data_IF_929983910570
#
_entry.id   IF_929983910570
#
_cell.length_a   1.000
_cell.length_b   1.000
_cell.length_c   1.000
_cell.angle_alpha   90.00
_cell.angle_beta   90.00
_cell.angle_gamma   90.00
#
_symmetry.space_group_name_H-M   'P 1'
#
loop_
_entity.id
_entity.type
_entity.pdbx_description
1 polymer ?
#
# COMPACT_ATOMS: atom_id res chain seq x y z
N UNK A 1 -33.64 7.87 30.16
CA UNK A 1 -32.36 7.64 29.95
C UNK A 1 -31.74 6.49 28.99
N UNK A 2 -32.23 7.16 27.50
CA UNK A 2 -32.00 5.90 26.76
C UNK A 2 -31.72 6.45 25.38
N UNK A 3 -32.20 7.83 25.26
CA UNK A 3 -31.92 8.46 23.67
C UNK A 3 -30.63 8.79 23.33
N UNK A 4 -30.03 8.82 23.74
CA UNK A 4 -28.57 9.51 23.58
C UNK A 4 -27.87 8.59 23.07
N UNK A 5 -27.77 7.32 23.27
CA UNK A 5 -27.20 6.30 22.95
C UNK A 5 -27.41 5.76 21.54
N UNK A 6 -28.59 5.68 21.63
CA UNK A 6 -29.20 5.13 20.29
C UNK A 6 -28.79 6.08 19.00
N UNK A 7 -28.85 7.00 19.08
CA UNK A 7 -28.63 8.23 18.49
C UNK A 7 -26.48 8.19 17.91
N UNK A 8 -25.98 7.95 18.69
CA UNK A 8 -24.56 7.71 18.84
C UNK A 8 -24.60 6.20 18.00
N UNK A 9 -25.16 5.21 18.37
CA UNK A 9 -25.12 4.18 17.94
C UNK A 9 -25.48 4.39 16.24
N UNK A 10 -26.80 4.53 15.92
CA UNK A 10 -27.05 4.76 14.09
C UNK A 10 -25.71 5.74 13.49
N UNK A 11 -25.41 6.95 14.27
CA UNK A 11 -24.10 7.57 13.55
C UNK A 11 -23.29 6.81 12.85
N UNK A 12 -23.10 5.95 14.26
CA UNK A 12 -21.93 5.39 14.00
C UNK A 12 -21.94 4.16 13.21
N UNK A 13 -22.87 3.19 12.77
CA UNK A 13 -23.51 2.53 11.98
C UNK A 13 -23.40 3.19 10.40
N UNK A 14 -23.94 4.09 10.31
CA UNK A 14 -24.11 5.00 9.12
C UNK A 14 -22.35 5.41 8.57
N UNK A 15 -21.83 6.19 9.66
CA UNK A 15 -20.38 5.99 9.17
C UNK A 15 -19.38 4.94 8.79
N UNK A 16 -19.56 3.77 9.67
CA UNK A 16 -19.05 2.40 9.06
C UNK A 16 -19.60 1.82 7.49
N UNK A 17 -20.73 2.00 7.42
CA UNK A 17 -21.52 1.83 6.03
C UNK A 17 -20.98 2.50 4.69
N UNK A 18 -20.85 3.79 5.10
CA UNK A 18 -20.55 5.06 3.88
C UNK A 18 -18.50 4.96 3.74
N UNK A 19 -18.29 4.40 5.14
CA UNK A 19 -16.63 4.52 4.49
C UNK A 19 -16.47 3.23 4.05
N UNK A 20 -16.89 1.89 4.86
CA UNK A 20 -17.04 0.45 3.80
C UNK A 20 -17.30 0.55 2.59
N UNK A 21 -18.18 1.00 2.32
CA UNK A 21 -18.75 1.17 0.74
C UNK A 21 -17.84 2.06 0.04
N UNK A 22 -17.40 3.02 0.50
CA UNK A 22 -16.50 3.76 -0.24
C UNK A 22 -15.16 2.80 -0.41
N UNK A 23 -14.68 2.13 0.20
CA UNK A 23 -13.30 1.58 0.11
C UNK A 23 -13.94 0.12 -0.68
N UNK A 24 -15.00 -0.23 -0.55
CA UNK A 24 -15.46 -1.67 -1.77
C UNK A 24 -15.43 -1.35 -2.96
N UNK A 25 -16.09 -0.03 -3.25
CA UNK A 25 -16.33 0.64 -4.45
C UNK A 25 -14.86 1.02 -5.08
N UNK A 26 -13.85 1.51 -4.04
CA UNK A 26 -12.39 1.82 -5.15
C UNK A 26 -11.42 0.49 -4.80
N UNK A 27 -11.92 -0.12 -4.44
CA UNK A 27 -11.19 -1.69 -4.42
C UNK A 27 -11.28 -2.47 -4.94
N UNK A 28 -12.78 -3.02 -5.41
CA UNK A 28 -13.73 -4.01 -5.99
C UNK A 28 -14.05 -3.41 -7.53
N UNK A 29 -14.69 -2.32 -7.33
CA UNK A 29 -15.12 -1.50 -9.14
C UNK A 29 -14.53 -1.48 -9.66
N UNK A 30 -13.99 -2.31 -10.74
CA UNK A 30 -13.25 -1.90 -12.32
C UNK A 30 -13.97 -0.96 -13.01
N UNK A 31 -12.97 0.04 -13.03
CA UNK A 31 -13.71 1.50 -14.13
C UNK A 31 -12.59 1.48 -15.31
N UNK A 32 -13.54 1.82 -16.82
CA UNK A 32 -12.63 1.86 -18.18
C UNK A 32 -12.01 3.46 -17.82
N UNK A 33 -11.01 3.61 -17.76
CA UNK A 33 -10.69 5.32 -18.00
C UNK A 33 -9.14 5.04 -18.82
N UNK A 34 -9.32 6.08 -19.89
CA UNK A 34 -8.88 5.90 -20.99
C UNK A 34 -8.28 4.69 -21.72
N UNK A 35 -9.56 3.71 -22.01
CA UNK A 35 -8.79 2.20 -22.87
C UNK A 35 -8.52 1.56 -21.92
N UNK A 36 -8.48 1.32 -20.42
CA UNK A 36 -7.62 0.58 -19.15
C UNK A 36 -9.04 0.38 -18.59
N UNK A 37 -9.22 -1.53 -18.34
CA UNK A 37 -9.99 -1.21 -17.67
C UNK A 37 -9.30 -1.67 -16.39
N UNK A 38 -9.12 -1.50 -15.09
CA UNK A 38 -8.49 -1.48 -13.98
C UNK A 38 -9.45 -0.62 -12.84
N UNK A 39 -9.17 -1.02 -11.39
CA UNK A 39 -9.71 -0.65 -10.05
C UNK A 39 -9.17 1.10 -10.37
N UNK A 40 -10.13 1.97 -9.37
CA UNK A 40 -9.63 3.27 -9.26
C UNK A 40 -8.34 3.44 -8.38
N UNK A 41 -8.07 2.70 -7.77
CA UNK A 41 -6.78 3.16 -7.19
C UNK A 41 -5.65 2.82 -7.77
N UNK A 42 -5.56 1.47 -8.73
CA UNK A 42 -4.51 1.63 -9.87
C UNK A 42 -4.73 2.59 -10.91
N UNK A 43 -5.58 3.12 -11.26
CA UNK A 43 -5.57 4.41 -12.13
C UNK A 43 -4.98 5.46 -11.57
N UNK A 44 -5.32 5.66 -10.38
CA UNK A 44 -4.03 6.92 -9.52
C UNK A 44 -2.98 6.83 -9.14
N UNK A 45 -2.14 5.53 -8.87
CA UNK A 45 -1.29 4.96 -8.70
C UNK A 45 -0.61 5.08 -10.10
N UNK A 46 -0.78 4.83 -11.00
CA UNK A 46 -0.21 4.93 -12.65
C UNK A 46 -0.17 6.13 -12.97
N UNK A 47 -1.39 6.93 -12.86
CA UNK A 47 -1.34 8.21 -12.89
C UNK A 47 -0.28 9.13 -12.08
N UNK A 48 0.40 8.60 -10.83
CA UNK A 48 1.01 9.31 -10.38
C UNK A 48 2.23 8.95 -11.19
N UNK A 49 2.52 8.06 -11.30
CA UNK A 49 3.89 7.24 -11.64
C UNK A 49 4.22 7.55 -13.06
N UNK A 50 3.37 8.15 -14.03
CA UNK A 50 3.17 8.42 -15.78
C UNK A 50 3.51 10.24 -15.60
N UNK A 51 2.42 10.62 -14.80
CA UNK A 51 1.99 12.06 -15.16
C UNK A 51 3.28 12.87 -13.97
N UNK A 52 3.32 12.44 -12.94
CA UNK A 52 3.88 12.89 -11.69
C UNK A 52 5.36 12.52 -11.29
N UNK A 53 6.03 12.10 -12.20
CA UNK A 53 7.20 10.99 -12.04
C UNK A 53 8.18 12.28 -11.13
N UNK A 54 8.18 12.75 -10.95
CA UNK A 54 9.53 13.87 -10.07
C UNK A 54 8.54 13.23 -8.41
N UNK A 55 7.32 13.81 -8.59
CA UNK A 55 6.85 13.52 -7.44
C UNK A 55 6.84 12.05 -6.79
N UNK A 56 6.68 10.79 -7.78
CA UNK A 56 6.95 9.86 -7.56
C UNK A 56 8.32 9.26 -7.03
N UNK A 57 8.94 10.03 -7.77
CA UNK A 57 10.40 9.20 -7.60
C UNK A 57 11.02 10.36 -6.10
N UNK A 58 10.52 11.61 -5.16
CA UNK A 58 10.81 12.01 -4.41
C UNK A 58 9.79 11.44 -2.83
N UNK A 59 8.86 11.27 -3.24
CA UNK A 59 7.94 9.94 -2.91
C UNK A 59 8.82 8.53 -2.17
N UNK A 60 8.84 8.12 -3.26
CA UNK A 60 9.54 6.56 -3.27
C UNK A 60 11.41 6.82 -2.43
N UNK A 61 11.69 8.07 -2.74
CA UNK A 61 13.25 7.72 -1.89
C UNK A 61 12.76 7.72 -0.15
N UNK A 62 11.87 9.28 -0.39
CA UNK A 62 11.77 9.57 1.31
C UNK A 62 11.15 7.83 1.67
N UNK A 63 10.40 7.12 1.30
CA UNK A 63 10.12 6.07 1.81
C UNK A 63 11.29 5.39 2.12
N UNK A 64 12.24 4.82 0.70
CA UNK A 64 13.72 4.63 1.09
C UNK A 64 14.24 4.51 2.09
N UNK A 65 14.78 6.19 2.44
CA UNK A 65 15.30 6.85 3.59
C UNK A 65 14.93 6.28 4.93
N UNK A 66 13.55 6.43 4.73
CA UNK A 66 12.45 5.75 6.46
C UNK A 66 13.03 4.11 6.36
N UNK A 67 13.32 3.89 5.53
CA UNK A 67 12.90 2.39 5.56
C UNK A 67 14.07 1.88 5.99
N UNK A 68 15.37 3.04 5.84
CA UNK A 68 17.06 2.52 6.36
C UNK A 68 17.15 3.23 7.32
N UNK A 69 16.56 4.51 7.15
CA UNK A 69 16.50 4.92 9.52
C UNK A 69 15.81 4.41 10.26
N UNK A 70 14.66 4.16 9.96
CA UNK A 70 13.94 3.07 11.17
C UNK A 70 15.18 1.79 11.29
N UNK A 71 15.59 1.10 10.98
CA UNK A 71 16.04 -0.10 11.82
C UNK A 71 17.30 0.70 12.81
N UNK A 72 18.20 1.84 12.24
CA UNK A 72 18.92 2.33 12.55
C UNK A 72 18.73 2.78 14.01
N UNK A 73 17.63 3.44 14.14
CA UNK A 73 17.40 4.59 15.23
C UNK A 73 16.47 3.62 15.84
N UNK A 74 15.86 2.61 16.22
CA UNK A 74 14.91 1.43 17.10
C UNK A 74 16.07 0.35 17.05
N UNK A 75 17.67 0.25 16.98
CA UNK A 75 18.11 -0.50 16.90
C UNK A 75 17.74 -1.91 16.75
N UNK A 76 16.99 -2.21 15.86
CA UNK A 76 16.66 -3.64 15.63
C UNK A 76 17.37 -4.49 14.95
N UNK A 77 18.59 -3.94 14.08
CA UNK A 77 19.68 -4.73 13.24
C UNK A 77 20.48 -5.45 14.52
N UNK A 78 20.48 -5.28 15.54
CA UNK A 78 21.19 -5.86 16.58
C UNK A 78 20.15 -7.41 16.98
N UNK A 79 18.90 -7.62 16.71
CA UNK A 79 18.19 -8.44 17.08
C UNK A 79 17.94 -9.27 16.81
N UNK A 80 18.19 -9.79 15.67
CA UNK A 80 18.08 -11.34 14.78
C UNK A 80 19.43 -10.99 13.84
N UNK A 81 19.82 -11.66 13.13
CA UNK A 81 20.38 -12.12 11.93
C UNK A 81 19.85 -11.83 10.82
N UNK A 82 18.38 -11.80 10.39
CA UNK A 82 17.53 -12.07 9.75
C UNK A 82 17.09 -10.14 9.63
N UNK A 83 17.24 -9.67 10.60
CA UNK A 83 16.82 -8.25 10.53
C UNK A 83 18.21 -6.76 9.99
N UNK A 84 19.60 -7.95 10.30
CA UNK A 84 20.83 -7.20 9.87
C UNK A 84 20.67 -7.61 8.38
N UNK A 85 20.48 -8.80 7.99
CA UNK A 85 20.23 -8.82 6.63
C UNK A 85 19.18 -7.64 6.05
N UNK A 86 18.21 -8.28 6.07
CA UNK A 86 17.23 -7.24 5.46
C UNK A 86 17.39 -5.89 5.81
N UNK A 87 18.22 -5.30 6.80
CA UNK A 87 18.70 -3.42 6.51
C UNK A 87 19.75 -3.20 6.07
N UNK A 88 20.68 -4.22 5.67
CA UNK A 88 21.98 -4.29 4.58
C UNK A 88 21.21 -4.25 3.25
N UNK A 89 20.41 -4.76 3.07
CA UNK A 89 19.61 -5.22 1.92
C UNK A 89 18.94 -3.79 1.27
N UNK A 90 18.29 -3.10 2.62
CA UNK A 90 17.82 -1.67 2.23
C UNK A 90 18.62 -0.81 2.10
N UNK A 91 19.47 -0.68 2.86
CA UNK A 91 21.15 0.01 2.79
C UNK A 91 21.20 -0.20 1.01
N UNK A 92 21.44 -1.58 0.78
CA UNK A 92 22.31 -1.69 -0.71
C UNK A 92 21.28 -0.86 -1.66
N UNK A 93 19.86 -1.18 -1.75
CA UNK A 93 18.90 -0.63 -2.65
C UNK A 93 18.92 1.01 -2.53
N UNK A 94 19.04 1.62 -1.50
CA UNK A 94 19.08 3.42 -1.05
C UNK A 94 20.49 3.43 -2.34
N UNK A 95 21.47 3.23 -1.97
CA UNK A 95 23.13 3.07 -2.52
C UNK A 95 22.72 2.79 -4.27
N UNK A 96 22.16 1.87 -4.39
CA UNK A 96 21.87 1.72 -6.28
C UNK A 96 20.81 2.85 -6.15
N UNK A 97 19.66 3.04 -5.70
CA UNK A 97 19.24 3.75 -6.16
C UNK A 97 19.40 5.26 -6.66
N UNK A 98 20.33 5.73 -5.53
CA UNK A 98 20.90 7.24 -5.51
C UNK A 98 21.73 7.04 -7.03
N UNK A 99 22.75 6.07 -6.98
CA UNK A 99 23.73 5.86 -7.95
C UNK A 99 23.00 5.94 -9.51
N UNK A 100 21.61 5.50 -9.74
CA UNK A 100 21.00 5.11 -10.98
C UNK A 100 20.37 6.55 -11.11
N UNK A 101 20.28 7.38 -10.19
CA UNK A 101 19.74 8.57 -10.53
C UNK A 101 20.93 10.01 -11.03
N UNK A 102 22.02 9.26 -10.32
CA UNK A 102 23.38 10.36 -10.74
C UNK A 102 23.82 9.90 -11.98
N UNK A 103 23.12 9.02 -12.62
CA UNK A 103 23.53 8.25 -13.86
C UNK A 103 25.51 7.89 -13.30
N UNK A 104 25.97 7.32 -12.44
CA UNK A 104 27.30 6.76 -11.57
C UNK A 104 27.46 5.13 -11.94
N UNK A 105 26.10 4.77 -12.66
CA UNK A 105 26.73 3.00 -12.92
C UNK A 105 26.75 3.23 -13.76
N UNK A 106 28.08 1.32 -14.13
CA UNK A 106 28.51 1.46 -15.37
C UNK A 106 27.34 0.87 -16.13
N UNK A 107 28.17 0.83 -17.64
CA UNK A 107 27.28 0.97 -18.68
C UNK A 107 26.59 -0.21 -18.86
N UNK A 108 26.93 -1.12 -18.16
CA UNK A 108 26.97 -2.72 -18.47
C UNK A 108 25.41 -2.78 -17.25
N UNK A 109 25.30 -2.19 -16.25
CA UNK A 109 24.21 -2.25 -15.69
C UNK A 109 23.15 -1.08 -15.75
N UNK A 110 23.01 -0.27 -16.47
CA UNK A 110 22.48 0.66 -16.89
C UNK A 110 21.51 0.17 -18.87
N UNK A 111 21.79 -1.22 -19.02
CA UNK A 111 20.70 -1.41 -19.68
C UNK A 111 19.54 -1.84 -19.80
N UNK A 112 18.85 -1.25 -20.51
CA UNK A 112 17.07 -1.23 -20.67
C UNK A 112 16.58 -2.57 -19.57
N UNK A 113 17.12 -3.77 -19.86
CA UNK A 113 16.84 -4.52 -18.99
C UNK A 113 17.12 -4.66 -17.87
N UNK A 114 17.90 -4.35 -17.26
CA UNK A 114 18.66 -4.10 -16.07
C UNK A 114 18.51 -3.17 -14.95
N UNK A 115 19.16 -2.18 -14.43
CA UNK A 115 18.81 -1.14 -13.37
C UNK A 115 17.40 -0.23 -14.01
N UNK A 116 17.04 0.40 -14.89
CA UNK A 116 16.07 0.94 -15.67
C UNK A 116 14.88 0.23 -15.70
N UNK A 117 14.64 -1.54 -15.46
CA UNK A 117 13.52 -1.81 -15.53
C UNK A 117 13.31 -2.37 -14.43
N UNK A 118 14.20 -3.02 -13.31
CA UNK A 118 14.09 -2.96 -12.25
C UNK A 118 13.60 -1.08 -11.28
N UNK A 119 14.15 -0.22 -11.54
CA UNK A 119 13.96 0.77 -11.04
C UNK A 119 12.39 1.22 -11.49
N UNK A 120 12.56 1.50 -12.88
CA UNK A 120 11.36 2.25 -13.45
C UNK A 120 10.19 1.75 -13.10
N UNK A 121 9.59 -0.26 -13.92
CA UNK A 121 9.33 -1.10 -13.94
C UNK A 121 8.67 -1.36 -12.55
N UNK A 122 9.41 -1.95 -12.03
CA UNK A 122 9.06 -2.44 -10.91
C UNK A 122 9.17 -1.56 -9.57
N UNK A 123 10.48 -0.88 -9.00
CA UNK A 123 10.65 -0.65 -7.72
C UNK A 123 9.61 0.76 -7.80
N UNK A 124 9.89 2.04 -8.69
CA UNK A 124 8.97 2.89 -8.87
C UNK A 124 7.19 2.96 -8.63
N UNK A 125 6.18 1.94 -9.64
CA UNK A 125 5.03 1.62 -9.42
C UNK A 125 4.90 0.89 -8.32
N UNK A 126 5.53 -0.30 -7.20
CA UNK A 126 5.04 -0.66 -6.51
C UNK A 126 5.53 -0.18 -5.03
N UNK A 127 6.25 1.06 -4.65
CA UNK A 127 6.64 2.09 -4.40
C UNK A 127 5.52 3.01 -3.92
N UNK A 128 4.69 2.87 -5.07
CA UNK A 128 3.44 4.20 -5.10
C UNK A 128 2.11 2.88 -4.86
N UNK A 129 1.93 2.15 -5.87
CA UNK A 129 1.05 1.46 -5.40
C UNK A 129 0.61 0.51 -3.89
N UNK A 130 1.62 -0.05 -3.54
CA UNK A 130 1.27 -0.80 -2.15
C UNK A 130 1.41 0.29 -0.67
N UNK A 131 1.78 1.63 -0.60
CA UNK A 131 1.41 2.56 0.14
C UNK A 131 -0.38 2.92 -0.21
N UNK A 132 -0.92 3.82 -1.11
CA UNK A 132 -1.84 3.74 -1.60
C UNK A 132 -3.02 2.64 -1.37
N UNK A 133 -2.82 1.39 -1.53
CA UNK A 133 -3.81 0.52 -0.92
C UNK A 133 -3.26 0.00 0.17
N UNK A 134 -2.62 0.55 0.62
CA UNK A 134 -2.60 -0.04 1.96
C UNK A 134 -3.32 0.98 3.07
N UNK A 135 -3.16 2.39 2.95
CA UNK A 135 -4.18 2.65 2.92
C UNK A 135 -5.49 3.20 3.03
N UNK A 136 -5.79 2.35 1.49
CA UNK A 136 -7.14 2.22 1.30
C UNK A 136 -7.93 1.23 2.00
N UNK A 137 -7.09 0.15 2.11
CA UNK A 137 -7.03 -1.31 3.46
C UNK A 137 -7.24 -0.78 4.60
N UNK A 138 -6.79 -0.21 5.23
CA UNK A 138 -6.56 0.55 6.27
C UNK A 138 -8.11 0.71 6.28
N UNK A 139 -8.46 1.61 6.32
CA UNK A 139 -10.20 2.30 5.51
C UNK A 139 -11.15 0.83 5.96
N UNK A 140 -11.04 0.39 4.86
CA UNK A 140 -11.89 -0.86 4.58
C UNK A 140 -11.81 -1.48 6.04
N UNK A 141 -10.65 -2.19 6.47
CA UNK A 141 -10.44 -2.75 7.76
C UNK A 141 -10.56 -1.84 9.37
N UNK A 142 -10.55 -0.70 9.18
CA UNK A 142 -10.39 0.40 10.30
C UNK A 142 -11.99 0.24 10.39
N UNK A 143 -12.81 0.77 9.87
CA UNK A 143 -14.21 0.72 9.47
C UNK A 143 -15.17 -0.67 9.99
N UNK A 144 -14.52 -1.86 10.11
CA UNK A 144 -15.07 -3.03 10.80
C UNK A 144 -15.62 -3.50 9.27
N UNK A 145 -15.71 -3.47 8.32
CA UNK A 145 -16.10 -4.02 7.38
C UNK A 145 -15.89 -5.41 7.47
N UNK A 146 -14.63 -6.35 7.95
CA UNK A 146 -14.41 -7.36 8.50
C UNK A 146 -15.82 -7.92 9.62
N UNK A 147 -15.82 -7.09 10.21
CA UNK A 147 -17.00 -7.40 11.33
C UNK A 147 -18.31 -7.61 10.51
N UNK A 148 -18.75 -6.70 9.78
CA UNK A 148 -19.90 -6.67 8.93
C UNK A 148 -20.12 -7.75 7.97
N UNK A 149 -19.08 -8.28 7.21
CA UNK A 149 -18.95 -9.52 6.55
C UNK A 149 -19.06 -10.65 7.87
N UNK A 150 -18.23 -10.77 8.74
CA UNK A 150 -18.32 -11.61 9.70
C UNK A 150 -19.96 -12.02 10.11
N UNK A 151 -20.41 -11.11 10.18
CA UNK A 151 -21.78 -10.96 10.54
C UNK A 151 -22.95 -11.85 9.20
N UNK A 152 -22.43 -10.98 8.29
CA UNK A 152 -23.51 -11.36 7.34
C UNK A 152 -23.02 -12.96 6.90
N UNK A 153 -21.94 -13.41 7.28
CA UNK A 153 -21.53 -14.75 6.67
C UNK A 153 -22.15 -15.93 7.97
N UNK A 154 -22.43 -15.30 9.31
CA UNK A 154 -22.67 -16.38 10.48
C UNK A 154 -24.12 -16.84 9.76
N UNK A 155 -24.73 -16.24 9.42
CA UNK A 155 -26.10 -17.32 8.72
C UNK A 155 -25.81 -18.40 8.36
N UNK A 156 -24.62 -18.47 7.30
CA UNK A 156 -24.03 -19.39 6.05
C UNK A 156 -23.32 -20.39 6.87
N UNK A 157 -22.42 -19.90 8.41
CA UNK A 157 -21.72 -20.74 9.05
C UNK A 157 -21.87 -21.52 10.02
N UNK A 158 -23.34 -20.85 10.39
CA UNK A 158 -23.76 -21.57 11.57
C UNK A 158 -24.27 -23.11 11.36
N UNK A 159 -25.23 -23.53 10.16
CA UNK A 159 -25.56 -24.92 9.86
C UNK A 159 -24.22 -25.84 9.35
N UNK A 160 -23.33 -25.27 9.06
CA UNK A 160 -22.10 -25.44 8.55
C UNK A 160 -20.92 -26.07 9.57
N UNK A 161 -21.16 -25.82 10.49
CA UNK A 161 -20.03 -25.69 11.75
C UNK A 161 -20.48 -26.49 13.24
N UNK A 162 -22.28 -26.36 12.99
CA UNK A 162 -22.98 -27.01 14.53
C UNK A 162 -23.43 -27.97 13.91
N UNK A 163 -22.70 -29.20 14.54
CA UNK A 163 -22.68 -30.80 14.81
C UNK A 163 -22.55 -30.75 16.28
#
# INVERSE_FOLDING_TARGET
>A
MNDSSKVSDGRAILQMLVFSSIGVFMFFVPFEIAGKSTILFDHAASYLVKEQRTLSLTFLFLLMIYGVIKPIISGDFKRSVTDLLLSLFKLCGLILATLYLLDMLPDVVMQKDMMPFLFEKLALPVGIIVPIGALILAFLVGFGLLEMVGVLMQPIMRPLFTT
#
